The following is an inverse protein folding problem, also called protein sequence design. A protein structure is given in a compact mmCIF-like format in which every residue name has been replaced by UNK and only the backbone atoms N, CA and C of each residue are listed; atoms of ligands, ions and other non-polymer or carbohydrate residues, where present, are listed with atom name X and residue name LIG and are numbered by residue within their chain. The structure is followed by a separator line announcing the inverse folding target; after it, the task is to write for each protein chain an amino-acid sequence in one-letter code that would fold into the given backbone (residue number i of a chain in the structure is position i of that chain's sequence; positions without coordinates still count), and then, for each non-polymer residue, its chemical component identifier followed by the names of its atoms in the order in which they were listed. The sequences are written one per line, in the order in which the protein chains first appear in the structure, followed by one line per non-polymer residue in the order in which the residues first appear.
data_IF_838625121545
#
_entry.id   IF_838625121545
#
_cell.length_a   1.000
_cell.length_b   1.000
_cell.length_c   1.000
_cell.angle_alpha   90.00
_cell.angle_beta   90.00
_cell.angle_gamma   90.00
#
_symmetry.space_group_name_H-M   'P 1'
#
loop_
_entity.id
_entity.type
_entity.pdbx_description
1 polymer ?
#
# COMPACT_ATOMS: atom_id res chain seq x y z
N UNK A 1 12.78 -16.99 -25.74
CA UNK A 1 12.80 -18.29 -25.66
C UNK A 1 11.90 -18.89 -25.03
N UNK A 2 11.35 -19.98 -25.36
CA UNK A 2 9.57 -20.44 -24.74
C UNK A 2 10.35 -21.34 -23.47
N UNK A 3 9.47 -21.28 -23.08
CA UNK A 3 9.47 -21.97 -21.56
C UNK A 3 9.24 -23.21 -21.61
N UNK A 4 10.48 -24.27 -21.08
CA UNK A 4 10.51 -25.85 -21.60
C UNK A 4 10.71 -26.43 -20.22
N UNK A 5 10.15 -27.46 -20.06
CA UNK A 5 9.88 -27.65 -18.79
C UNK A 5 11.03 -28.89 -18.58
N UNK A 6 11.32 -29.08 -17.04
CA UNK A 6 12.13 -29.80 -16.89
C UNK A 6 12.39 -31.35 -16.73
N UNK A 7 13.43 -32.13 -17.44
CA UNK A 7 12.83 -33.65 -17.21
C UNK A 7 13.20 -34.19 -16.01
N UNK A 8 12.58 -35.18 -15.10
CA UNK A 8 13.12 -35.92 -14.29
C UNK A 8 13.27 -37.19 -14.82
N UNK A 9 13.97 -38.35 -13.73
CA UNK A 9 14.02 -39.69 -13.30
C UNK A 9 12.74 -40.21 -12.71
N UNK A 10 12.98 -39.79 -11.88
CA UNK A 10 11.67 -40.51 -10.88
C UNK A 10 10.23 -39.23 -11.25
N UNK A 11 9.21 -40.62 -11.38
CA UNK A 11 7.82 -39.88 -11.49
C UNK A 11 7.61 -39.17 -10.70
N UNK A 12 7.90 -39.22 -9.37
CA UNK A 12 7.10 -38.19 -8.58
C UNK A 12 7.83 -36.99 -8.46
N UNK A 13 9.16 -36.96 -8.59
CA UNK A 13 9.65 -35.86 -8.75
C UNK A 13 8.86 -34.85 -9.82
N UNK A 14 9.01 -35.21 -10.86
CA UNK A 14 8.39 -34.94 -12.18
C UNK A 14 7.19 -34.54 -11.78
N UNK A 15 6.22 -35.12 -10.77
CA UNK A 15 5.18 -34.42 -10.30
C UNK A 15 5.02 -33.53 -9.53
N UNK A 16 5.88 -33.33 -8.21
CA UNK A 16 6.16 -32.13 -7.61
C UNK A 16 6.68 -30.97 -8.15
N UNK A 17 7.76 -30.76 -9.33
CA UNK A 17 7.78 -29.88 -10.31
C UNK A 17 6.86 -29.20 -10.84
N UNK A 18 6.09 -30.03 -11.69
CA UNK A 18 4.34 -29.76 -12.42
C UNK A 18 3.80 -28.87 -11.41
N UNK A 19 3.50 -29.04 -10.05
CA UNK A 19 2.57 -28.57 -9.22
C UNK A 19 2.84 -27.22 -8.68
N UNK A 20 4.61 -27.11 -8.37
CA UNK A 20 5.35 -26.07 -8.28
C UNK A 20 4.64 -25.01 -9.28
N UNK A 21 5.15 -25.58 -10.18
CA UNK A 21 5.16 -24.83 -12.09
C UNK A 21 3.92 -24.23 -12.60
N UNK A 22 2.63 -25.16 -12.01
CA UNK A 22 1.24 -24.90 -12.17
C UNK A 22 0.76 -23.69 -11.17
N UNK A 23 1.07 -23.80 -10.03
CA UNK A 23 0.97 -22.37 -9.11
C UNK A 23 1.75 -21.69 -9.55
N UNK A 24 3.14 -21.25 -10.45
CA UNK A 24 3.82 -20.37 -10.78
C UNK A 24 3.29 -19.69 -12.17
N UNK A 25 2.24 -20.68 -12.77
CA UNK A 25 1.43 -20.24 -14.17
C UNK A 25 0.52 -19.58 -13.68
N UNK A 26 -0.63 -19.99 -12.72
CA UNK A 26 -1.72 -19.42 -11.92
C UNK A 26 -1.41 -18.06 -11.63
N UNK A 27 -0.48 -18.01 -10.64
CA UNK A 27 -0.09 -16.62 -9.92
C UNK A 27 0.66 -15.66 -10.76
N UNK A 28 0.95 -16.53 -12.10
CA UNK A 28 1.58 -15.15 -13.07
C UNK A 28 0.40 -14.97 -14.59
N UNK A 29 -0.36 -15.57 -14.17
CA UNK A 29 -1.58 -15.42 -15.60
C UNK A 29 -2.38 -14.19 -16.20
N UNK A 30 -2.08 -13.13 -15.19
CA UNK A 30 -2.62 -11.66 -14.76
C UNK A 30 -1.60 -10.84 -15.53
N UNK A 31 -0.40 -11.02 -15.93
CA UNK A 31 0.73 -10.05 -16.96
C UNK A 31 -0.06 -10.69 -18.29
N UNK A 32 1.13 -10.15 -19.15
CA UNK A 32 1.19 -10.12 -20.28
C UNK A 32 1.79 -12.18 -20.60
N UNK A 33 1.66 -12.11 -22.06
CA UNK A 33 2.51 -13.60 -22.58
C UNK A 33 3.85 -13.34 -22.02
N UNK A 34 4.52 -12.09 -22.67
CA UNK A 34 6.11 -12.09 -22.45
C UNK A 34 6.61 -12.22 -21.11
N UNK A 35 6.19 -11.22 -20.20
CA UNK A 35 6.24 -11.58 -18.49
C UNK A 35 6.42 -12.79 -18.09
N UNK A 36 5.04 -13.71 -18.05
CA UNK A 36 4.55 -15.17 -18.05
C UNK A 36 5.76 -15.88 -18.18
N UNK A 37 6.23 -15.68 -19.73
CA UNK A 37 7.26 -16.70 -20.15
C UNK A 37 8.57 -16.41 -19.20
N UNK A 38 8.78 -15.32 -19.67
CA UNK A 38 10.36 -14.54 -18.82
C UNK A 38 9.84 -14.86 -17.58
N UNK A 39 9.00 -14.86 -16.09
CA UNK A 39 8.81 -14.89 -15.21
C UNK A 39 9.17 -16.69 -14.97
N UNK A 40 8.47 -17.65 -15.40
CA UNK A 40 8.44 -18.58 -16.15
C UNK A 40 9.85 -19.44 -16.26
N UNK A 41 10.73 -18.46 -16.85
CA UNK A 41 11.76 -19.04 -17.76
C UNK A 41 13.23 -19.00 -16.74
N UNK A 42 12.91 -17.83 -15.70
CA UNK A 42 13.66 -17.14 -14.64
C UNK A 42 13.49 -18.47 -13.07
N UNK A 43 12.22 -18.35 -13.04
CA UNK A 43 11.99 -19.60 -11.64
C UNK A 43 12.46 -20.89 -12.39
N UNK A 44 12.28 -21.23 -12.83
CA UNK A 44 12.92 -22.91 -13.79
C UNK A 44 14.70 -22.53 -13.99
N UNK A 45 15.03 -21.81 -14.60
CA UNK A 45 16.55 -22.08 -14.46
C UNK A 45 17.47 -21.56 -12.89
N UNK A 46 16.42 -21.40 -11.48
CA UNK A 46 16.62 -20.97 -10.69
C UNK A 46 16.77 -22.07 -10.01
N UNK A 47 15.75 -23.07 -10.52
CA UNK A 47 15.33 -24.83 -10.09
C UNK A 47 16.70 -25.48 -11.12
N UNK A 48 16.35 -25.43 -11.88
CA UNK A 48 17.52 -26.48 -12.99
C UNK A 48 19.20 -25.98 -12.21
N UNK A 49 19.92 -24.76 -12.04
CA UNK A 49 20.94 -24.21 -11.25
C UNK A 49 21.23 -24.85 -10.33
N UNK A 50 19.83 -24.84 -9.03
CA UNK A 50 19.97 -25.36 -7.89
C UNK A 50 20.21 -27.08 -7.81
N UNK A 51 19.26 -27.63 -8.94
CA UNK A 51 19.72 -29.27 -8.82
C UNK A 51 21.28 -30.02 -9.64
N UNK A 52 21.75 -28.63 -10.20
CA UNK A 52 23.40 -29.27 -10.61
C UNK A 52 24.57 -29.68 -9.88
N UNK A 53 23.76 -29.30 -8.39
CA UNK A 53 24.78 -29.44 -7.17
C UNK A 53 25.18 -31.40 -7.20
N UNK A 54 26.03 -31.97 -6.58
CA UNK A 54 25.65 -33.49 -6.58
C UNK A 54 25.24 -33.88 -5.64
N UNK A 55 24.33 -34.90 -5.59
CA UNK A 55 23.26 -35.22 -4.73
C UNK A 55 22.83 -36.68 -4.73
N UNK A 56 22.26 -37.47 -3.58
CA UNK A 56 22.21 -38.92 -3.75
C UNK A 56 20.57 -38.62 -4.29
N UNK A 57 19.49 -37.84 -3.96
CA UNK A 57 18.37 -38.45 -4.47
C UNK A 57 17.71 -37.08 -4.73
N UNK A 58 17.44 -37.41 -5.88
CA UNK A 58 16.66 -36.01 -7.04
C UNK A 58 15.51 -35.56 -6.46
N UNK A 59 14.54 -36.63 -5.70
CA UNK A 59 13.68 -35.57 -4.82
C UNK A 59 13.35 -34.84 -3.90
N UNK A 60 14.51 -35.19 -2.70
CA UNK A 60 15.08 -34.63 -2.01
C UNK A 60 15.46 -33.32 -2.17
N UNK A 61 16.70 -33.02 -3.22
CA UNK A 61 17.22 -32.05 -3.88
C UNK A 61 16.00 -30.95 -4.02
N UNK A 62 14.98 -31.61 -4.90
CA UNK A 62 13.89 -30.49 -5.76
C UNK A 62 13.12 -30.29 -4.51
N UNK A 63 12.54 -31.18 -3.44
CA UNK A 63 12.09 -31.00 -2.08
C UNK A 63 13.05 -29.43 -1.38
N UNK A 64 14.21 -30.17 -1.44
CA UNK A 64 14.98 -28.23 -0.74
C UNK A 64 14.95 -27.24 -1.61
N UNK A 65 15.01 -27.45 -2.70
CA UNK A 65 15.09 -25.69 -3.53
C UNK A 65 13.69 -25.27 -3.36
N UNK A 66 12.61 -25.84 -4.08
CA UNK A 66 11.39 -25.76 -3.47
C UNK A 66 10.80 -25.31 -2.05
N UNK A 67 11.69 -25.27 -0.99
CA UNK A 67 11.08 -25.10 0.25
C UNK A 67 12.25 -23.76 0.23
N UNK A 68 13.42 -23.60 -0.53
CA UNK A 68 14.37 -22.41 -0.45
C UNK A 68 13.39 -21.09 -1.24
N UNK A 69 13.00 -21.40 -2.29
CA UNK A 69 12.55 -20.58 -3.07
C UNK A 69 10.80 -20.05 -2.52
N UNK A 70 10.37 -21.20 -1.70
CA UNK A 70 9.01 -20.88 -1.16
C UNK A 70 8.01 -20.69 -2.07
N UNK A 71 6.85 -20.41 -0.90
CA UNK A 71 5.45 -20.67 -2.09
C UNK A 71 5.14 -19.63 -3.01
N UNK A 72 5.09 -20.05 -4.45
CA UNK A 72 5.00 -18.92 -5.18
C UNK A 72 3.77 -17.82 -5.22
N UNK A 73 3.12 -18.06 -4.55
CA UNK A 73 1.92 -16.82 -4.17
C UNK A 73 2.06 -16.22 -3.28
N UNK A 74 3.54 -16.31 -2.83
CA UNK A 74 3.60 -15.25 -1.38
C UNK A 74 4.75 -14.18 -2.08
N UNK A 75 5.84 -14.84 -3.08
CA UNK A 75 6.98 -13.59 -3.62
C UNK A 75 6.58 -13.43 -4.84
N UNK A 76 5.40 -13.88 -5.58
CA UNK A 76 4.69 -13.69 -7.07
C UNK A 76 3.75 -12.34 -6.52
N UNK A 77 3.32 -12.53 -5.19
CA UNK A 77 2.26 -11.07 -4.66
C UNK A 77 2.83 -10.17 -5.00
N UNK A 78 4.11 -9.99 -4.33
CA UNK A 78 4.40 -8.33 -4.90
C UNK A 78 5.55 -8.07 -5.85
N UNK A 79 6.11 -9.44 -6.95
CA UNK A 79 6.65 -9.18 -8.17
C UNK A 79 5.40 -8.60 -9.47
N UNK A 80 4.04 -9.40 -9.39
CA UNK A 80 3.06 -9.48 -10.12
C UNK A 80 2.50 -7.79 -10.66
N UNK A 81 2.64 -7.14 -9.23
CA UNK A 81 1.85 -6.04 -9.44
C UNK A 81 3.15 -5.31 -10.05
N UNK A 82 4.14 -5.33 -9.94
CA UNK A 82 5.34 -4.35 -10.26
C UNK A 82 5.72 -4.36 -11.61
N UNK A 83 5.91 -5.61 -12.59
CA UNK A 83 5.30 -6.19 -13.48
C UNK A 83 4.37 -5.27 -14.47
N UNK A 84 3.20 -5.90 -13.62
CA UNK A 84 1.91 -4.96 -14.61
C UNK A 84 2.08 -3.68 -14.30
N UNK A 85 3.13 -2.63 -13.33
CA UNK A 85 3.11 -1.54 -13.46
C UNK A 85 4.01 -1.29 -14.70
N UNK A 86 5.14 -2.03 -15.59
CA UNK A 86 5.82 -1.85 -16.30
C UNK A 86 5.12 -2.19 -17.33
N UNK A 87 4.27 -2.91 -17.70
CA UNK A 87 3.73 -3.36 -19.31
C UNK A 87 2.38 -1.85 -18.86
N UNK A 88 2.12 -1.14 -18.16
CA UNK A 88 0.89 -0.10 -18.19
C UNK A 88 1.80 0.85 -18.97
N UNK A 89 3.32 1.29 -18.10
CA UNK A 89 4.19 1.87 -18.34
C UNK A 89 4.56 2.26 -19.90
N UNK A 90 4.52 1.19 -20.46
CA UNK A 90 5.55 0.64 -21.71
C UNK A 90 4.33 0.63 -22.73
N UNK A 91 2.78 0.63 -22.46
CA UNK A 91 1.96 0.71 -23.35
C UNK A 91 1.15 2.06 -23.72
N UNK A 92 1.90 3.04 -23.27
CA UNK A 92 1.36 4.38 -22.98
C UNK A 92 -0.54 4.86 -22.76
N UNK A 93 -0.79 3.67 -21.95
CA UNK A 93 -2.44 4.07 -22.15
C UNK A 93 -2.57 4.81 -20.59
N UNK A 94 -3.17 5.85 -20.47
CA UNK A 94 -3.35 6.12 -19.02
C UNK A 94 -4.43 5.66 -18.32
N UNK A 95 -5.28 4.33 -18.62
CA UNK A 95 -6.41 3.87 -17.95
C UNK A 95 -5.82 2.78 -17.51
N UNK A 96 -4.65 1.97 -18.33
CA UNK A 96 -4.00 1.24 -17.53
C UNK A 96 -2.78 1.20 -16.82
N UNK A 97 -2.31 2.72 -16.89
CA UNK A 97 -1.10 3.67 -15.78
C UNK A 97 -2.31 3.30 -14.74
N UNK A 98 -3.68 3.80 -14.51
CA UNK A 98 -4.41 4.03 -13.65
C UNK A 98 -4.87 3.01 -13.13
N UNK A 99 -5.38 1.70 -13.78
CA UNK A 99 -5.15 1.06 -13.11
C UNK A 99 -4.43 0.01 -12.02
N UNK A 100 -2.94 0.25 -12.95
CA UNK A 100 -1.50 -0.72 -12.38
C UNK A 100 -1.43 0.30 -11.11
N UNK A 101 -1.54 2.08 -11.31
CA UNK A 101 -1.36 2.46 -9.93
C UNK A 101 -2.10 2.31 -8.48
N UNK A 102 -3.59 1.92 -9.05
CA UNK A 102 -4.89 1.27 -8.24
C UNK A 102 -4.50 -0.23 -7.56
N UNK A 103 -4.01 -0.92 -8.50
CA UNK A 103 -2.98 -2.49 -7.83
C UNK A 103 -1.87 -2.03 -7.18
N UNK A 104 -1.31 -1.19 -7.01
CA UNK A 104 -0.35 -1.10 -6.57
C UNK A 104 -0.41 -0.59 -5.07
N UNK A 105 -1.68 0.39 -4.75
CA UNK A 105 -1.44 2.04 -3.92
C UNK A 105 -2.10 1.06 -2.73
N UNK A 106 -2.40 -0.42 -2.44
CA UNK A 106 -2.68 -1.29 -1.05
C UNK A 106 -1.77 -0.58 0.38
N UNK A 107 -0.70 -0.54 -0.12
CA UNK A 107 0.16 -0.18 1.26
C UNK A 107 0.07 0.94 1.25
N UNK A 108 0.01 2.16 0.07
CA UNK A 108 0.48 3.69 0.06
C UNK A 108 -0.99 4.11 0.46
N UNK A 109 -2.26 4.08 0.10
CA UNK A 109 -3.51 4.65 0.42
C UNK A 109 -3.12 4.88 2.23
N UNK A 110 -3.07 4.13 2.66
CA UNK A 110 -3.14 4.59 3.86
C UNK A 110 -2.03 5.76 4.71
N UNK A 111 -1.09 5.87 3.99
CA UNK A 111 -0.06 6.94 4.10
C UNK A 111 -0.72 8.23 3.75
N UNK A 112 -1.92 8.37 2.71
CA UNK A 112 -2.24 9.51 2.45
C UNK A 112 -3.38 9.97 3.34
N UNK A 113 -3.93 8.90 4.30
CA UNK A 113 -4.82 9.30 5.32
C UNK A 113 -4.30 9.67 6.15
N UNK A 114 -2.86 9.43 6.94
CA UNK A 114 -1.98 9.60 7.99
C UNK A 114 -1.50 10.81 7.60
N UNK A 115 -1.23 11.28 6.75
CA UNK A 115 -1.19 12.63 6.39
C UNK A 115 -2.09 13.56 6.38
N UNK A 116 -3.10 13.75 5.71
CA UNK A 116 -4.32 14.42 6.01
C UNK A 116 -4.80 14.46 7.38
N UNK A 117 -4.48 13.65 8.35
CA UNK A 117 -4.53 13.25 9.56
C UNK A 117 -3.85 14.38 10.52
N UNK A 118 -2.52 13.89 10.29
CA UNK A 118 -1.37 15.12 10.20
C UNK A 118 -1.07 16.61 10.03
N UNK A 119 -1.63 16.35 8.89
CA UNK A 119 -1.71 18.01 8.68
C UNK A 119 -2.85 18.84 9.11
N UNK A 120 -3.91 18.25 9.49
CA UNK A 120 -5.25 18.58 10.19
C UNK A 120 -4.87 18.82 11.70
N UNK A 121 -4.05 17.88 12.44
CA UNK A 121 -3.93 17.99 13.71
C UNK A 121 -2.59 19.45 14.22
N UNK A 122 -1.73 19.54 12.71
CA UNK A 122 -0.63 21.04 12.62
C UNK A 122 -1.82 22.06 12.39
N UNK A 123 -2.86 22.30 11.56
CA UNK A 123 -4.35 22.85 11.38
C UNK A 123 -4.69 23.26 12.86
N UNK A 124 -5.22 22.58 13.50
CA UNK A 124 -5.37 23.01 14.94
C UNK A 124 -4.48 23.48 15.94
N UNK A 125 -3.27 23.21 15.96
CA UNK A 125 -2.03 23.88 16.64
C UNK A 125 -1.86 25.58 15.80
N UNK A 126 -1.73 25.41 14.62
CA UNK A 126 -1.91 26.63 14.07
C UNK A 126 -2.92 27.70 14.48
N UNK A 127 -4.26 27.32 14.68
CA UNK A 127 -5.41 27.62 15.04
C UNK A 127 -5.13 28.53 16.21
N UNK A 128 -4.73 27.40 17.41
CA UNK A 128 -4.49 28.06 18.82
C UNK A 128 -3.40 29.24 18.91
N UNK A 129 -2.45 29.23 18.01
CA UNK A 129 -1.72 29.94 17.95
C UNK A 129 -2.06 31.64 17.34
N UNK A 130 -2.98 31.08 16.13
CA UNK A 130 -3.31 32.62 14.76
C UNK A 130 -4.93 33.17 16.35
N UNK A 131 -5.24 32.36 16.93
CA UNK A 131 -6.07 33.00 18.38
C UNK A 131 -5.04 33.89 18.94
N UNK A 132 -4.06 33.72 19.79
CA UNK A 132 -3.51 34.28 20.00
C UNK A 132 -3.15 35.19 19.99
N UNK A 133 -2.80 35.58 18.24
CA UNK A 133 -2.40 36.68 17.82
C UNK A 133 -2.97 37.46 17.34
N UNK A 134 -4.46 37.28 16.97
CA UNK A 134 -5.40 37.59 16.00
C UNK A 134 -6.81 37.32 16.75
N UNK A 135 -7.18 37.45 18.31
CA UNK A 135 -8.30 37.29 18.61
C UNK A 135 -9.39 37.45 18.51
N UNK A 136 -9.98 38.62 17.72
CA UNK A 136 -11.05 38.96 17.34
C UNK A 136 -11.09 38.32 15.88
N UNK A 137 -10.19 38.16 15.01
CA UNK A 137 -10.34 37.19 14.20
C UNK A 137 -10.55 35.91 13.89
N UNK A 138 -10.08 35.46 14.59
CA UNK A 138 -9.88 33.64 14.47
C UNK A 138 -10.35 33.03 15.33
N UNK A 139 -11.55 32.67 14.89
CA UNK A 139 -12.61 31.91 15.55
C UNK A 139 -13.39 30.73 14.80
N UNK A 140 -14.50 30.47 15.52
CA UNK A 140 -15.42 30.11 14.97
C UNK A 140 -16.61 30.47 14.65
N UNK A 141 -17.09 30.95 13.22
CA UNK A 141 -18.34 32.00 13.01
C UNK A 141 -19.17 31.01 12.25
N UNK A 142 -20.05 32.03 12.56
CA UNK A 142 -21.40 31.43 11.78
C UNK A 142 -21.91 32.91 11.06
N UNK A 143 -21.95 32.88 9.78
CA UNK A 143 -21.71 33.61 9.16
C UNK A 143 -23.84 33.77 8.35
N UNK A 144 -24.47 34.46 8.14
CA UNK A 144 -25.57 35.01 7.49
C UNK A 144 -26.61 33.93 7.50
N UNK A 145 -26.60 32.57 8.22
CA UNK A 145 -27.58 31.48 8.53
C UNK A 145 -27.14 30.67 7.36
N UNK A 146 -26.35 30.24 6.78
CA UNK A 146 -25.82 29.44 5.41
C UNK A 146 -24.40 29.41 5.77
N UNK A 147 -23.52 29.73 5.97
CA UNK A 147 -21.83 28.64 6.25
C UNK A 147 -21.33 29.16 7.27
N UNK A 148 -20.58 27.71 7.91
CA UNK A 148 -19.63 28.03 9.50
C UNK A 148 -18.34 27.93 8.41
N UNK A 149 -17.48 29.06 9.15
CA UNK A 149 -16.17 29.15 9.22
C UNK A 149 -15.31 28.63 10.37
N UNK A 150 -14.59 28.21 10.20
CA UNK A 150 -13.20 27.56 11.34
C UNK A 150 -12.25 28.27 10.65
N UNK A 151 -11.56 29.34 11.07
CA UNK A 151 -10.26 29.74 10.65
C UNK A 151 -10.70 31.20 10.89
N UNK A 152 -9.54 32.50 10.09
CA UNK A 152 -9.37 33.38 10.24
C UNK A 152 -10.67 34.39 9.28
N UNK A 153 -10.68 35.20 9.94
CA UNK A 153 -11.98 35.83 9.17
C UNK A 153 -11.62 37.42 9.19
N UNK A 154 -11.09 37.90 7.43
CA UNK A 154 -10.56 39.19 7.71
C UNK A 154 -11.90 40.27 7.54
N UNK A 155 -13.02 39.91 7.24
CA UNK A 155 -14.54 40.95 7.26
C UNK A 155 -14.84 40.47 8.38
N UNK A 156 -14.84 40.21 9.71
CA UNK A 156 -15.16 40.25 10.76
C UNK A 156 -16.05 41.41 10.83
N UNK A 157 -17.73 40.97 10.97
CA UNK A 157 -18.98 42.00 11.10
C UNK A 157 -19.61 41.73 11.77
N UNK A 158 -19.49 43.04 13.09
CA UNK A 158 -19.62 43.44 14.53
C UNK A 158 -21.43 42.41 14.45
N UNK A 159 -21.77 42.01 13.60
CA UNK A 159 -23.46 40.71 13.56
C UNK A 159 -22.69 39.82 13.45
N UNK A 160 -22.06 39.13 13.24
CA UNK A 160 -21.19 37.72 12.79
C UNK A 160 -20.75 37.46 14.18
N UNK A 161 -21.65 36.20 15.00
CA UNK A 161 -21.13 35.88 16.23
C UNK A 161 -20.18 34.83 16.28
N UNK A 162 -19.05 34.80 16.99
CA UNK A 162 -18.61 33.89 17.29
C UNK A 162 -18.90 32.91 18.15
N UNK A 163 -18.86 31.96 17.90
CA UNK A 163 -19.79 30.83 18.63
C UNK A 163 -18.93 30.33 19.97
N UNK A 164 -17.31 30.06 19.58
CA UNK A 164 -16.91 29.72 20.86
C UNK A 164 -16.29 30.38 21.16
N UNK A 165 -15.97 31.57 21.38
CA UNK A 165 -15.39 32.61 22.39
C UNK A 165 -13.74 32.11 22.85
N UNK A 166 -13.89 32.56 24.33
CA UNK A 166 -12.88 32.23 24.67
C UNK A 166 -12.91 30.23 25.12
N UNK A 167 -13.70 29.63 24.47
CA UNK A 167 -13.29 28.28 24.69
C UNK A 167 -12.51 27.39 23.26
N UNK A 168 -12.85 28.68 22.30
CA UNK A 168 -12.41 28.23 21.12
C UNK A 168 -10.76 27.17 21.60
N UNK A 169 -9.85 27.89 21.99
CA UNK A 169 -8.53 27.35 22.40
C UNK A 169 -8.12 25.97 23.47
N UNK A 170 -9.39 25.41 24.55
CA UNK A 170 -9.55 24.34 25.09
C UNK A 170 -10.05 23.52 23.81
N UNK A 171 -10.82 23.77 23.25
CA UNK A 171 -11.72 22.75 21.63
C UNK A 171 -10.59 22.42 21.13
N UNK A 172 -9.66 23.67 20.26
CA UNK A 172 -8.72 22.86 19.16
C UNK A 172 -7.54 22.35 20.24
N UNK A 173 -7.32 22.52 21.50
CA UNK A 173 -6.71 21.42 22.23
C UNK A 173 -7.34 19.96 22.29
N UNK A 174 -8.45 20.02 22.49
CA UNK A 174 -9.22 18.58 23.06
C UNK A 174 -9.53 17.84 21.53
N UNK A 175 -9.27 18.49 20.37
CA UNK A 175 -9.62 17.84 19.33
C UNK A 175 -7.81 17.44 18.82
N UNK A 176 -6.62 18.51 19.26
CA UNK A 176 -5.43 17.72 19.12
C UNK A 176 -5.42 16.91 19.89
N UNK A 177 -5.92 16.35 20.97
CA UNK A 177 -5.47 15.16 21.85
C UNK A 177 -5.97 14.08 21.52
N UNK A 178 -7.38 14.01 20.93
CA UNK A 178 -8.35 13.33 20.43
C UNK A 178 -7.90 12.32 19.30
N UNK A 179 -7.42 14.09 18.08
CA UNK A 179 -6.60 13.18 16.66
C UNK A 179 -5.83 12.22 16.90
N UNK A 180 -4.41 13.01 18.24
CA UNK A 180 -3.36 12.14 18.23
C UNK A 180 -3.48 11.17 18.88
N UNK A 181 -4.44 10.60 19.54
CA UNK A 181 -4.71 9.73 19.99
C UNK A 181 -5.51 8.54 18.94
N UNK A 182 -6.37 8.83 18.20
CA UNK A 182 -6.88 8.18 16.67
C UNK A 182 -5.77 7.87 15.43
N UNK A 183 -5.42 8.75 15.87
CA UNK A 183 -3.85 8.65 14.57
C UNK A 183 -2.86 7.52 15.30
N UNK A 184 -2.72 7.45 16.41
CA UNK A 184 -2.16 6.32 17.34
C UNK A 184 -2.80 4.71 17.58
N UNK A 185 -3.60 5.16 17.72
CA UNK A 185 -4.70 3.59 17.48
C UNK A 185 -4.82 3.20 15.79
N UNK A 186 -5.33 4.33 15.18
CA UNK A 186 -4.67 3.45 13.39
C UNK A 186 -3.90 2.68 13.38
N UNK A 187 -2.37 3.29 13.70
CA UNK A 187 -1.24 3.03 13.68
C UNK A 187 -0.78 1.72 14.39
N UNK A 188 -1.52 1.14 15.67
CA UNK A 188 -1.45 0.58 15.84
C UNK A 188 -2.05 -1.04 15.79
N UNK A 189 -3.54 -0.24 14.77
CA UNK A 189 -4.16 -1.73 13.83
C UNK A 189 -3.41 -1.80 12.62
N UNK A 190 -3.51 -0.74 11.85
CA UNK A 190 -2.12 -0.97 10.79
C UNK A 190 -1.29 -1.90 11.04
N UNK A 191 -0.56 -1.87 12.27
CA UNK A 191 0.66 -2.53 12.08
C UNK A 191 0.77 -4.42 12.96
N UNK A 192 -0.67 -4.34 13.52
CA UNK A 192 -1.30 -5.44 14.16
C UNK A 192 -1.96 -6.19 12.88
N UNK A 193 -2.53 -6.05 11.71
CA UNK A 193 -2.64 -6.66 10.29
C UNK A 193 -1.65 -7.06 9.39
N UNK A 194 -0.52 -5.88 8.97
CA UNK A 194 0.75 -6.67 8.82
C UNK A 194 1.58 -7.85 9.27
N UNK A 195 1.30 -7.67 10.40
CA UNK A 195 2.07 -8.82 10.97
C UNK A 195 1.32 -10.39 10.94
N UNK A 196 0.06 -10.17 10.02
CA UNK A 196 -0.38 -11.60 10.40
C UNK A 196 -0.88 -12.15 8.82
#
# INVERSE_FOLDING_TARGET
MKFKELTFKDQHTERIYKDYISRVKNSVKSLNSDNQNETLLEINSHIYEALQAPAENETTDLLNVLQKLGSPEHFLKELVPEKKLEEAASSFNPLKILKALILNFGNGFSYIVFFILYVLLAGFIFMIYSKIVNPEQTGFFYTNATSWVLGISKNYNPHEKELLGNWFIPVMILLTILFYVVITLLLRFKKKFLKK
#
